data_IF_083471086176
#
_entry.id   IF_083471086176
#
_cell.length_a   1.000
_cell.length_b   1.000
_cell.length_c   1.000
_cell.angle_alpha   90.00
_cell.angle_beta   90.00
_cell.angle_gamma   90.00
#
_symmetry.space_group_name_H-M   'P 1'
#
loop_
_entity.id
_entity.type
_entity.pdbx_description
1 polymer ?
#
# COMPACT_ATOMS: atom_id res chain seq x y z
N UNK A 1 -18.86 -8.83 2.98
CA UNK A 1 -18.85 -8.08 1.50
C UNK A 1 -18.94 -6.80 1.70
N UNK A 2 -18.59 -6.00 2.65
CA UNK A 2 -18.25 -4.70 3.05
C UNK A 2 -17.29 -3.85 2.32
N UNK A 3 -15.94 -5.04 2.33
CA UNK A 3 -14.82 -4.47 1.57
C UNK A 3 -15.07 -4.77 -0.11
N UNK A 4 -16.17 -5.28 -0.83
CA UNK A 4 -16.33 -5.08 -2.11
C UNK A 4 -16.98 -3.78 -2.28
N UNK A 5 -18.15 -3.47 -1.29
CA UNK A 5 -19.38 -1.99 -1.49
C UNK A 5 -17.88 -1.35 -1.38
N UNK A 6 -17.22 -1.13 -0.45
CA UNK A 6 -16.65 -0.06 0.09
C UNK A 6 -15.39 0.21 -1.21
N UNK A 7 -14.47 -0.90 -2.00
CA UNK A 7 -13.74 -0.78 -3.06
C UNK A 7 -14.90 -0.25 -4.35
N UNK A 8 -15.86 -0.48 -4.56
CA UNK A 8 -16.47 -0.40 -6.24
C UNK A 8 -17.54 0.90 -6.16
N UNK A 9 -17.90 0.89 -4.99
CA UNK A 9 -19.27 1.95 -4.03
C UNK A 9 -20.25 1.75 -5.19
N UNK A 10 -20.77 0.51 -5.03
CA UNK A 10 -22.05 -0.35 -5.73
C UNK A 10 -23.16 -0.14 -4.94
N UNK A 11 -24.42 -0.32 -5.36
CA UNK A 11 -25.60 -0.01 -4.54
C UNK A 11 -25.64 -1.63 -3.89
N UNK A 12 -26.00 -1.70 -2.01
CA UNK A 12 -26.21 -2.76 -1.73
C UNK A 12 -27.24 -3.73 -2.47
N UNK A 13 -27.73 -3.29 -2.68
CA UNK A 13 -29.24 -4.26 -3.53
C UNK A 13 -28.49 -5.58 -4.48
N UNK A 14 -26.98 -5.19 -5.13
CA UNK A 14 -26.25 -5.90 -5.72
C UNK A 14 -25.68 -7.20 -5.12
N UNK A 15 -25.53 -7.24 -3.76
CA UNK A 15 -24.75 -7.60 -2.88
C UNK A 15 -25.64 -8.81 -2.46
N UNK A 16 -26.42 -10.10 -2.65
CA UNK A 16 -26.81 -11.06 -2.33
C UNK A 16 -25.73 -12.08 -2.30
N UNK A 17 -25.46 -12.56 -0.98
CA UNK A 17 -24.60 -13.25 -0.31
C UNK A 17 -24.96 -13.96 0.93
N UNK A 18 -24.45 -15.65 1.26
CA UNK A 18 -24.15 -15.68 2.14
C UNK A 18 -22.66 -16.72 2.68
N UNK A 19 -22.53 -16.30 4.13
CA UNK A 19 -20.95 -17.30 3.99
C UNK A 19 -21.57 -18.35 5.13
N UNK A 20 -20.58 -19.47 4.90
CA UNK A 20 -20.95 -20.63 5.74
C UNK A 20 -19.67 -20.53 7.45
N UNK A 21 -19.04 -19.32 7.70
CA UNK A 21 -18.26 -19.71 8.57
C UNK A 21 -18.12 -18.64 9.85
N UNK A 22 -18.47 -18.81 10.66
CA UNK A 22 -17.97 -17.37 11.98
C UNK A 22 -16.69 -17.82 11.85
N UNK A 23 -15.97 -16.12 12.59
CA UNK A 23 -14.81 -15.75 12.98
C UNK A 23 -14.06 -16.06 13.93
N UNK A 24 -14.53 -17.37 14.77
CA UNK A 24 -14.75 -18.06 15.60
C UNK A 24 -13.70 -19.67 15.17
N UNK A 25 -14.10 -20.25 14.02
CA UNK A 25 -13.34 -21.09 12.92
C UNK A 25 -11.86 -20.93 12.66
N UNK A 26 -11.14 -21.96 13.45
CA UNK A 26 -9.62 -21.99 12.60
C UNK A 26 -9.36 -21.41 11.53
N UNK A 27 -8.32 -20.83 11.37
CA UNK A 27 -7.66 -19.92 10.15
C UNK A 27 -6.77 -20.62 9.30
N UNK A 28 -6.12 -20.40 7.99
CA UNK A 28 -5.25 -21.03 7.09
C UNK A 28 -5.56 -21.15 5.91
N UNK A 29 -4.63 -21.41 5.51
CA UNK A 29 -4.34 -21.48 3.91
C UNK A 29 -5.12 -22.12 3.02
N UNK A 30 -5.65 -21.82 2.08
CA UNK A 30 -6.46 -21.94 0.58
C UNK A 30 -5.98 -21.34 -0.28
N UNK A 31 -6.85 -21.95 -1.50
CA UNK A 31 -7.02 -20.98 -2.82
C UNK A 31 -8.06 -20.81 -3.35
N UNK A 32 -8.55 -19.82 -3.99
CA UNK A 32 -9.51 -19.84 -4.65
C UNK A 32 -9.61 -20.12 -6.08
N UNK A 33 -9.36 -21.07 -6.65
CA UNK A 33 -8.49 -21.10 -7.88
C UNK A 33 -7.27 -21.37 -8.27
N UNK A 34 -6.48 -21.90 -9.00
CA UNK A 34 -5.42 -21.98 -9.17
C UNK A 34 -4.20 -20.75 -8.63
N UNK A 35 -4.68 -19.37 -8.75
CA UNK A 35 -3.65 -18.63 -8.72
C UNK A 35 -4.00 -17.97 -7.26
N UNK A 36 -5.08 -17.57 -6.80
CA UNK A 36 -5.41 -16.68 -5.79
C UNK A 36 -5.68 -17.70 -4.43
N UNK A 37 -4.42 -17.35 -3.73
CA UNK A 37 -3.71 -17.77 -2.27
C UNK A 37 -4.43 -17.03 -1.53
N UNK A 38 -5.28 -17.73 -0.29
CA UNK A 38 -6.03 -16.81 0.41
C UNK A 38 -5.46 -17.39 1.83
N UNK A 39 -5.87 -16.47 2.99
CA UNK A 39 -5.95 -16.47 4.33
C UNK A 39 -7.00 -16.40 5.34
N UNK A 40 -7.59 -17.48 5.88
CA UNK A 40 -9.08 -16.93 6.76
C UNK A 40 -9.39 -18.33 7.18
N UNK A 41 -10.52 -18.46 7.60
CA UNK A 41 -11.52 -19.48 8.16
C UNK A 41 -11.95 -19.96 7.03
N UNK A 42 -12.74 -21.28 6.90
CA UNK A 42 -12.95 -21.88 5.66
C UNK A 42 -13.89 -23.25 5.61
N UNK A 43 -15.21 -23.33 5.48
CA UNK A 43 -15.58 -24.24 5.74
C UNK A 43 -15.40 -25.74 4.79
N UNK A 44 -15.72 -26.86 5.85
CA UNK A 44 -16.10 -27.99 4.82
C UNK A 44 -14.36 -28.69 4.05
N UNK A 45 -13.68 -28.06 4.45
CA UNK A 45 -11.55 -28.03 3.55
C UNK A 45 -10.92 -28.22 5.04
N UNK A 46 -9.89 -28.95 5.03
CA UNK A 46 -8.93 -28.73 6.17
C UNK A 46 -7.58 -27.98 5.39
N UNK A 47 -7.73 -26.99 6.18
CA UNK A 47 -7.11 -25.59 5.84
C UNK A 47 -5.28 -26.02 6.27
N UNK A 48 -4.76 -25.59 5.38
CA UNK A 48 -2.92 -25.29 5.59
C UNK A 48 -2.36 -24.35 6.39
N UNK A 49 -1.84 -24.91 7.50
CA UNK A 49 -0.80 -23.56 8.39
C UNK A 49 0.22 -23.08 7.91
N UNK A 50 0.56 -23.26 7.09
CA UNK A 50 2.19 -22.77 5.78
C UNK A 50 1.54 -23.01 4.56
N UNK A 51 2.08 -21.91 3.70
CA UNK A 51 2.14 -21.92 2.41
C UNK A 51 3.20 -23.36 1.90
N UNK A 52 2.00 -24.02 1.08
CA UNK A 52 3.01 -25.09 0.26
C UNK A 52 2.20 -25.17 -0.85
N UNK A 53 2.79 -26.11 -1.79
CA UNK A 53 2.14 -26.67 -2.88
C UNK A 53 0.59 -27.50 -3.51
N UNK A 54 0.12 -27.45 -2.20
CA UNK A 54 -0.69 -28.33 -2.50
C UNK A 54 -1.76 -27.48 -1.50
N UNK A 55 -2.24 -26.38 -1.23
CA UNK A 55 -3.12 -25.80 -1.10
C UNK A 55 -4.30 -26.26 -1.41
N UNK A 56 -5.60 -26.53 -0.35
CA UNK A 56 -6.73 -26.97 -1.02
C UNK A 56 -7.57 -25.45 -2.06
N UNK A 57 -7.82 -25.84 -2.83
CA UNK A 57 -8.78 -25.23 -3.90
C UNK A 57 -10.05 -25.46 -3.50
N UNK A 58 -10.91 -23.99 -2.96
CA UNK A 58 -12.47 -23.97 -2.71
C UNK A 58 -13.28 -23.86 -3.66
N UNK A 59 -12.76 -23.27 -5.01
CA UNK A 59 -13.20 -22.46 -6.45
C UNK A 59 -14.93 -23.93 -6.04
N UNK A 60 -14.88 -25.08 -6.50
CA UNK A 60 -15.52 -26.23 -6.34
C UNK A 60 -16.81 -26.07 -5.46
N UNK A 61 -16.98 -25.07 -4.10
CA UNK A 61 -17.36 -25.27 -3.37
C UNK A 61 -18.37 -23.73 -3.19
N UNK A 62 -17.73 -22.97 -4.15
CA UNK A 62 -18.70 -21.90 -4.15
C UNK A 62 -20.12 -22.07 -4.71
N UNK A 63 -21.13 -21.62 -4.13
CA UNK A 63 -22.60 -22.29 -4.86
C UNK A 63 -23.29 -21.03 -5.47
N UNK A 64 -24.35 -21.04 -6.05
CA UNK A 64 -25.40 -20.32 -6.49
C UNK A 64 -26.71 -20.81 -6.08
N UNK A 65 -27.70 -20.11 -5.29
CA UNK A 65 -28.79 -20.85 -5.10
C UNK A 65 -29.41 -19.75 -5.33
N UNK A 66 -31.07 -19.56 -6.28
CA UNK A 66 -31.36 -18.74 -7.10
C UNK A 66 -30.59 -17.02 -7.69
N UNK A 67 -30.66 -16.60 -6.63
CA UNK A 67 -30.39 -15.69 -6.73
C UNK A 67 -28.72 -14.75 -5.48
N UNK A 68 -28.77 -16.14 -4.86
CA UNK A 68 -27.71 -15.62 -3.47
C UNK A 68 -26.55 -16.65 -3.96
N UNK A 69 -25.38 -15.89 -3.48
CA UNK A 69 -24.22 -16.19 -3.63
C UNK A 69 -23.60 -16.67 -2.43
N UNK A 70 -23.28 -18.20 -2.39
CA UNK A 70 -22.88 -19.27 -1.43
C UNK A 70 -21.52 -19.25 -1.03
N UNK A 71 -20.49 -18.39 -0.53
CA UNK A 71 -19.14 -18.88 -0.29
C UNK A 71 -18.49 -19.91 1.07
N UNK A 72 -17.68 -20.83 0.92
CA UNK A 72 -17.68 -21.40 1.57
C UNK A 72 -16.22 -20.61 2.97
N UNK A 73 -16.42 -19.45 2.82
CA UNK A 73 -15.31 -18.27 3.40
C UNK A 73 -16.01 -16.47 3.78
N UNK A 74 -15.56 -16.01 4.48
CA UNK A 74 -16.12 -14.26 4.53
C UNK A 74 -14.91 -13.96 3.45
N UNK A 75 -15.28 -13.06 2.61
CA UNK A 75 -14.61 -12.39 2.23
C UNK A 75 -13.85 -11.00 2.40
N UNK A 76 -14.51 -10.54 3.69
CA UNK A 76 -14.42 -9.79 4.46
C UNK A 76 -13.17 -9.68 5.30
N UNK A 77 -13.02 -11.12 6.23
CA UNK A 77 -11.97 -11.63 6.82
C UNK A 77 -11.01 -12.09 6.18
N UNK A 78 -11.02 -12.51 5.00
CA UNK A 78 -10.08 -12.78 3.92
C UNK A 78 -9.48 -11.52 3.59
N UNK A 79 -10.58 -10.38 2.90
CA UNK A 79 -9.56 -9.45 2.69
C UNK A 79 -8.08 -8.67 3.74
N UNK A 80 -9.36 -8.83 5.28
CA UNK A 80 -8.84 -7.64 6.40
C UNK A 80 -7.65 -8.39 6.91
N UNK A 81 -7.33 -10.09 6.61
CA UNK A 81 -6.34 -10.61 6.93
C UNK A 81 -5.02 -10.06 6.15
N UNK A 82 -5.25 -9.93 5.08
CA UNK A 82 -4.19 -9.35 3.86
C UNK A 82 -3.83 -7.94 4.32
N UNK A 83 -4.79 -7.39 4.67
CA UNK A 83 -4.16 -5.85 4.29
C UNK A 83 -3.64 -5.79 5.91
N UNK A 84 -4.26 -6.28 7.04
CA UNK A 84 -3.32 -6.33 8.07
C UNK A 84 -2.90 -7.25 9.04
N UNK A 85 -2.26 -7.88 7.41
CA UNK A 85 -0.96 -8.33 8.23
C UNK A 85 -1.23 -9.89 8.78
N UNK A 86 -2.17 -10.48 8.92
CA UNK A 86 -2.31 -11.04 9.70
C UNK A 86 -1.98 -12.90 9.43
N UNK A 87 -1.71 -12.83 8.21
CA UNK A 87 -1.48 -14.40 7.31
C UNK A 87 0.02 -14.70 8.22
N UNK A 88 0.53 -15.98 8.90
CA UNK A 88 1.84 -16.38 9.12
C UNK A 88 2.49 -15.88 8.26
N UNK A 89 3.62 -15.31 8.28
CA UNK A 89 4.83 -15.05 7.20
C UNK A 89 5.56 -16.43 7.82
N UNK A 90 6.03 -17.13 6.37
CA UNK A 90 7.19 -18.22 7.01
C UNK A 90 8.52 -17.87 6.85
N UNK A 91 9.19 -17.96 8.87
CA UNK A 91 10.32 -17.51 9.04
C UNK A 91 10.35 -17.18 10.34
N UNK A 92 11.58 -16.87 10.86
CA UNK A 92 11.87 -16.27 12.45
C UNK A 92 11.04 -15.01 12.68
N UNK A 93 10.75 -14.93 13.70
CA UNK A 93 10.14 -13.66 14.56
C UNK A 93 10.61 -12.15 13.66
N UNK A 94 9.82 -11.86 13.83
CA UNK A 94 10.20 -9.86 13.67
C UNK A 94 11.62 -9.62 14.35
N UNK A 95 12.59 -9.35 12.75
CA UNK A 95 13.74 -8.94 13.70
C UNK A 95 13.87 -8.27 14.82
N UNK A 96 13.07 -7.13 14.82
CA UNK A 96 13.15 -6.03 15.64
C UNK A 96 12.23 -7.07 17.31
N UNK A 97 11.60 -8.48 17.48
CA UNK A 97 11.58 -8.75 18.88
C UNK A 97 13.08 -9.50 18.93
N UNK A 98 13.51 -9.79 18.13
CA UNK A 98 15.26 -10.81 18.50
C UNK A 98 15.96 -10.16 19.61
N UNK A 99 17.02 -10.69 20.48
CA UNK A 99 17.62 -10.31 21.15
C UNK A 99 19.07 -9.73 20.25
N UNK A 100 18.94 -10.22 19.04
CA UNK A 100 19.76 -9.95 18.19
C UNK A 100 20.04 -8.43 16.91
N UNK A 101 18.65 -8.47 17.01
CA UNK A 101 18.29 -6.93 16.40
C UNK A 101 18.56 -5.84 17.76
N UNK A 102 18.27 -6.13 18.74
CA UNK A 102 19.20 -5.53 20.06
C UNK A 102 20.24 -4.90 20.04
N UNK A 103 20.74 -6.48 19.36
CA UNK A 103 22.20 -6.09 19.48
C UNK A 103 22.80 -5.27 18.10
N UNK A 104 22.30 -5.78 17.74
CA UNK A 104 22.07 -5.12 15.94
C UNK A 104 22.18 -3.53 16.01
N UNK A 105 20.93 -3.01 16.57
CA UNK A 105 20.60 -1.56 16.58
C UNK A 105 21.31 -1.13 17.52
N UNK A 106 21.41 -2.03 18.58
CA UNK A 106 22.66 -1.17 19.85
C UNK A 106 24.29 -1.01 19.34
N UNK A 107 24.68 -1.86 18.40
CA UNK A 107 26.17 -1.88 17.15
C UNK A 107 25.91 -0.94 16.13
N UNK A 108 25.19 -0.45 15.85
CA UNK A 108 24.45 -0.11 14.14
C UNK A 108 25.56 1.26 14.46
N UNK A 109 25.65 2.15 15.31
CA UNK A 109 26.56 3.46 15.29
C UNK A 109 27.44 3.24 14.85
N UNK A 110 28.08 1.82 15.70
CA UNK A 110 30.05 1.81 15.58
C UNK A 110 29.95 0.76 13.96
N UNK A 111 29.26 0.34 13.19
CA UNK A 111 29.44 -0.18 12.43
C UNK A 111 29.60 0.41 11.27
N UNK A 112 30.30 0.47 10.14
CA UNK A 112 30.52 1.39 9.01
C UNK A 112 29.59 1.04 8.16
N UNK A 113 28.85 1.96 6.90
CA UNK A 113 27.40 1.96 6.16
C UNK A 113 27.77 0.60 5.93
N UNK A 114 29.25 0.43 4.87
CA UNK A 114 29.37 -1.02 4.43
C UNK A 114 29.16 -2.25 4.77
N UNK A 115 29.60 -2.12 5.70
CA UNK A 115 29.14 -3.18 7.03
C UNK A 115 27.80 -3.92 6.94
N UNK A 116 27.07 -2.54 7.74
CA UNK A 116 25.83 -2.83 7.80
C UNK A 116 25.10 -3.04 6.37
N UNK A 117 25.69 -2.08 5.03
CA UNK A 117 24.41 -2.88 3.65
C UNK A 117 25.14 -4.37 3.34
N UNK A 118 26.22 -4.86 3.77
CA UNK A 118 26.58 -6.39 3.56
C UNK A 118 25.85 -7.32 4.33
N UNK A 119 25.72 -7.49 5.53
CA UNK A 119 24.61 -7.91 7.05
C UNK A 119 23.54 -8.07 6.39
N UNK A 120 22.68 -6.83 5.94
CA UNK A 120 21.62 -6.68 5.48
C UNK A 120 21.43 -7.58 4.65
N UNK A 121 22.42 -7.52 3.35
CA UNK A 121 22.51 -8.17 2.11
C UNK A 121 22.08 -9.52 2.36
N UNK A 122 23.16 -10.21 3.39
CA UNK A 122 22.95 -11.69 3.37
C UNK A 122 21.62 -12.06 4.30
N UNK A 123 21.04 -11.41 4.86
CA UNK A 123 19.78 -11.46 5.34
C UNK A 123 18.51 -12.03 4.76
N UNK A 124 19.04 -10.80 3.69
CA UNK A 124 17.75 -10.73 2.48
C UNK A 124 18.07 -11.40 1.26
N UNK A 125 18.97 -12.22 1.24
CA UNK A 125 19.57 -13.55 0.18
C UNK A 125 18.25 -14.24 0.11
N UNK A 126 17.95 -14.20 -1.30
CA UNK A 126 16.66 -15.67 -1.39
C UNK A 126 15.43 -15.16 -1.08
N UNK A 127 15.21 -13.94 -0.68
CA UNK A 127 13.93 -13.83 0.13
C UNK A 127 12.99 -13.27 -0.94
N UNK A 128 13.15 -13.16 -2.36
CA UNK A 128 12.57 -12.59 -3.42
C UNK A 128 12.11 -14.26 -3.50
N UNK A 129 12.43 -15.04 -3.69
CA UNK A 129 11.94 -16.52 -3.81
C UNK A 129 10.92 -16.91 -2.56
N UNK A 130 10.10 -16.12 -1.86
CA UNK A 130 9.16 -16.46 -0.67
C UNK A 130 7.76 -16.42 -1.68
N UNK A 131 7.11 -17.54 -1.41
CA UNK A 131 6.25 -17.85 -2.54
C UNK A 131 4.74 -16.61 -2.06
N UNK A 132 4.41 -15.93 -0.91
CA UNK A 132 3.50 -15.25 -0.56
C UNK A 132 4.29 -13.68 0.28
N UNK A 133 4.13 -12.91 -0.12
CA UNK A 133 3.05 -11.58 -0.82
C UNK A 133 3.91 -12.83 -2.70
N UNK A 134 3.45 -12.44 -3.69
CA UNK A 134 3.80 -12.36 -4.86
C UNK A 134 4.70 -11.40 -5.44
N UNK A 135 5.99 -11.69 -5.79
CA UNK A 135 7.05 -10.64 -5.77
C UNK A 135 6.82 -10.52 -7.55
N UNK A 136 7.18 -9.37 -8.13
CA UNK A 136 6.93 -8.09 -7.20
C UNK A 136 5.92 -7.03 -6.98
N UNK A 137 4.93 -7.67 -7.27
CA UNK A 137 3.79 -6.69 -7.01
C UNK A 137 2.30 -7.85 -6.20
N UNK A 138 1.87 -7.76 -5.45
CA UNK A 138 0.87 -8.92 -4.68
C UNK A 138 -0.60 -8.15 -4.75
N UNK A 139 -1.48 -8.63 -5.96
CA UNK A 139 -2.51 -8.12 -6.29
C UNK A 139 -3.71 -9.36 -5.66
N UNK A 140 -3.29 -10.27 -4.79
CA UNK A 140 -4.49 -11.17 -4.28
C UNK A 140 -5.66 -9.98 -3.49
N UNK A 141 -5.45 -8.82 -2.70
CA UNK A 141 -7.28 -8.39 -2.50
C UNK A 141 -7.72 -8.02 -3.84
N UNK A 142 -7.36 -7.46 -5.11
CA UNK A 142 -7.69 -7.10 -6.03
C UNK A 142 -8.36 -8.59 -6.73
N UNK A 143 -6.98 -9.28 -7.09
CA UNK A 143 -8.17 -10.71 -7.77
C UNK A 143 -9.31 -11.49 -7.21
N UNK A 144 -9.42 -11.03 -5.28
CA UNK A 144 -10.40 -11.61 -4.46
C UNK A 144 -11.81 -10.83 -4.40
N UNK A 145 -11.37 -9.69 -5.00
CA UNK A 145 -12.81 -8.60 -4.64
C UNK A 145 -12.71 -9.08 -6.41
N UNK A 146 -12.52 -9.11 -7.22
CA UNK A 146 -12.79 -9.41 -8.43
C UNK A 146 -13.67 -10.56 -8.67
N UNK A 147 -12.77 -11.68 -8.35
CA UNK A 147 -13.48 -13.19 -7.86
C UNK A 147 -14.76 -12.92 -7.38
N UNK A 148 -14.97 -12.45 -6.59
CA UNK A 148 -16.30 -11.99 -5.71
C UNK A 148 -16.95 -10.85 -6.67
N UNK A 149 -16.87 -9.99 -7.76
CA UNK A 149 -17.89 -9.39 -8.35
C UNK A 149 -18.29 -10.32 -9.32
N UNK A 150 -17.28 -11.07 -10.01
CA UNK A 150 -17.82 -11.88 -11.25
C UNK A 150 -18.83 -13.11 -10.56
N UNK A 151 -18.29 -13.34 -9.40
CA UNK A 151 -19.14 -14.84 -8.18
C UNK A 151 -21.04 -14.30 -8.77
N UNK A 152 -20.82 -12.81 -7.86
CA UNK A 152 -22.01 -12.43 -7.41
C UNK A 152 -22.90 -12.12 -9.07
N UNK A 153 -22.23 -11.43 -10.06
CA UNK A 153 -22.81 -11.06 -11.38
C UNK A 153 -23.14 -12.59 -12.10
N UNK A 154 -22.77 -13.43 -11.92
CA UNK A 154 -22.99 -14.97 -12.55
C UNK A 154 -24.17 -15.35 -11.90
N UNK A 155 -24.51 -14.88 -10.28
CA UNK A 155 -25.10 -15.53 -9.41
C UNK A 155 -26.31 -14.83 -9.61
N UNK A 156 -26.66 -13.80 -10.24
CA UNK A 156 -27.91 -12.65 -10.63
C UNK A 156 -28.27 -12.66 -11.88
N UNK A 157 -27.25 -12.96 -13.01
CA UNK A 157 -27.12 -13.36 -14.15
C UNK A 157 -27.52 -11.31 -14.64
N UNK A 158 -26.10 -11.00 -14.65
CA UNK A 158 -25.89 -9.85 -14.98
C UNK A 158 -24.83 -9.69 -15.52
N UNK A 159 -25.00 -9.18 -16.84
CA UNK A 159 -23.71 -9.29 -17.68
C UNK A 159 -22.78 -7.65 -17.44
N UNK A 160 -23.80 -6.83 -16.84
CA UNK A 160 -22.77 -5.27 -16.38
C UNK A 160 -23.13 -4.78 -15.09
N UNK A 161 -22.50 -4.08 -14.34
CA UNK A 161 -22.43 -3.41 -12.71
C UNK A 161 -22.03 -2.30 -12.71
N UNK A 162 -22.78 -1.29 -12.53
CA UNK A 162 -22.18 0.26 -12.30
C UNK A 162 -21.70 0.45 -10.71
N UNK A 163 -20.16 1.33 -11.06
CA UNK A 163 -20.21 1.40 -10.04
C UNK A 163 -19.27 3.34 -10.05
N UNK A 164 -18.63 3.09 -9.07
CA UNK A 164 -17.96 4.43 -9.06
C UNK A 164 -16.64 4.21 -9.03
N UNK A 165 -16.07 4.64 -10.27
CA UNK A 165 -14.33 4.99 -10.66
C UNK A 165 -13.82 5.22 -9.26
N UNK A 166 -12.38 4.52 -9.43
CA UNK A 166 -11.70 4.46 -8.53
C UNK A 166 -10.88 5.87 -8.47
N UNK A 167 -10.30 6.76 -9.39
CA UNK A 167 -9.79 7.96 -9.65
C UNK A 167 -10.24 9.12 -9.71
N UNK A 168 -10.07 9.94 -9.30
CA UNK A 168 -10.90 11.12 -9.74
C UNK A 168 -11.00 11.32 -11.13
N UNK A 169 -11.68 12.17 -11.75
CA UNK A 169 -12.19 12.51 -13.14
C UNK A 169 -11.70 11.55 -14.44
N UNK A 170 -12.17 10.23 -13.97
CA UNK A 170 -11.85 9.24 -14.48
C UNK A 170 -10.28 8.55 -14.88
N UNK A 171 -9.45 9.36 -14.32
CA UNK A 171 -8.09 9.06 -14.49
C UNK A 171 -7.35 7.41 -14.06
N UNK A 172 -7.27 6.49 -15.09
CA UNK A 172 -6.81 4.82 -15.01
C UNK A 172 -6.14 4.71 -13.75
N UNK A 173 -4.92 5.60 -13.03
CA UNK A 173 -4.47 4.99 -11.67
C UNK A 173 -3.80 5.90 -11.25
N UNK A 174 -2.95 6.27 -10.25
CA UNK A 174 -2.39 7.38 -9.53
C UNK A 174 -1.11 7.34 -9.42
N UNK A 175 -0.18 8.08 -9.25
CA UNK A 175 0.74 7.91 -8.88
C UNK A 175 1.73 9.03 -7.84
N UNK A 176 2.12 8.52 -7.12
CA UNK A 176 2.94 9.81 -5.69
C UNK A 176 4.51 9.69 -5.97
N UNK A 177 5.00 10.39 -6.08
CA UNK A 177 6.59 10.46 -5.10
C UNK A 177 7.08 10.94 -3.64
N UNK A 178 7.94 9.95 -3.31
CA UNK A 178 8.19 10.70 -1.81
C UNK A 178 9.50 10.52 -1.13
N UNK A 179 9.91 11.10 -0.59
CA UNK A 179 11.19 11.47 -0.19
C UNK A 179 11.60 11.02 1.36
N UNK A 180 12.16 9.88 1.56
CA UNK A 180 12.22 10.02 3.05
C UNK A 180 13.92 10.25 3.34
N UNK A 181 13.92 11.86 3.77
CA UNK A 181 14.95 12.72 4.48
C UNK A 181 15.39 11.88 5.61
N UNK A 182 16.68 11.42 5.78
CA UNK A 182 17.25 10.42 6.84
C UNK A 182 18.47 10.91 7.26
N UNK A 183 19.41 11.90 6.84
CA UNK A 183 20.35 12.45 7.24
C UNK A 183 20.73 13.82 6.56
N UNK A 184 21.40 14.92 7.19
CA UNK A 184 21.87 15.99 7.23
C UNK A 184 22.16 16.32 5.45
N UNK A 185 23.21 15.72 5.15
CA UNK A 185 23.45 15.56 3.33
C UNK A 185 21.93 15.88 2.78
N UNK A 186 21.42 14.67 2.83
CA UNK A 186 19.66 14.68 2.36
C UNK A 186 18.67 15.77 2.61
N UNK A 187 18.84 16.18 3.90
CA UNK A 187 17.87 17.44 4.12
C UNK A 187 18.87 18.73 3.22
N UNK A 188 20.07 19.01 3.47
CA UNK A 188 20.49 19.97 2.75
C UNK A 188 20.21 19.95 1.00
N UNK A 189 20.02 18.56 0.79
CA UNK A 189 19.78 18.13 -0.79
C UNK A 189 18.88 18.38 -1.48
N UNK A 190 17.60 18.86 -0.57
CA UNK A 190 15.85 19.05 -0.35
C UNK A 190 15.83 20.07 -1.44
N UNK A 191 16.54 21.05 -1.20
CA UNK A 191 16.28 22.01 -2.50
C UNK A 191 16.59 21.96 -3.59
N UNK A 192 17.74 21.32 -3.69
CA UNK A 192 18.42 20.90 -5.35
C UNK A 192 16.77 19.23 -6.07
N UNK A 193 16.65 18.54 -4.69
CA UNK A 193 15.90 17.99 -5.33
C UNK A 193 14.30 18.34 -5.71
N UNK A 194 13.93 19.62 -5.34
CA UNK A 194 12.95 19.93 -5.27
C UNK A 194 13.00 20.83 -6.95
N UNK A 195 14.03 21.02 -7.17
CA UNK A 195 14.20 21.72 -7.96
C UNK A 195 14.16 20.56 -9.09
N UNK A 196 14.57 19.70 -9.41
CA UNK A 196 14.77 18.33 -9.92
C UNK A 196 13.20 18.06 -10.24
N UNK A 197 12.15 17.89 -9.61
CA UNK A 197 11.24 17.31 -9.57
C UNK A 197 10.10 18.19 -10.56
N UNK A 198 10.42 19.82 -9.68
CA UNK A 198 9.84 20.91 -10.85
C UNK A 198 9.74 21.08 -11.99
N UNK A 199 11.75 20.40 -12.67
CA UNK A 199 11.60 20.23 -13.70
C UNK A 199 10.65 19.53 -14.70
N UNK A 200 10.09 18.48 -13.92
CA UNK A 200 9.09 17.62 -14.32
C UNK A 200 7.70 18.39 -14.17
N UNK A 201 7.48 18.95 -13.46
CA UNK A 201 6.24 19.25 -12.71
C UNK A 201 5.47 18.27 -11.59
N UNK A 202 5.99 18.07 -10.88
CA UNK A 202 5.61 16.74 -10.07
C UNK A 202 5.70 17.45 -8.65
N UNK A 203 5.30 17.54 -8.26
CA UNK A 203 4.74 17.85 -6.66
C UNK A 203 4.96 16.66 -5.76
N UNK A 204 5.93 16.28 -5.09
CA UNK A 204 6.46 14.67 -4.26
C UNK A 204 6.42 15.64 -2.50
N UNK A 205 6.17 14.21 -1.78
CA UNK A 205 6.08 14.83 -0.16
C UNK A 205 7.54 14.37 0.12
N UNK A 206 8.20 15.27 1.31
CA UNK A 206 8.80 15.17 2.12
C UNK A 206 8.75 14.67 3.34
N UNK A 207 9.31 13.26 3.71
CA UNK A 207 9.14 12.73 4.90
C UNK A 207 10.56 13.32 5.73
N UNK A 208 10.39 13.56 7.24
CA UNK A 208 10.99 14.26 8.02
C UNK A 208 11.19 13.96 9.03
N UNK A 209 12.19 13.25 9.61
CA UNK A 209 12.35 12.81 10.84
C UNK A 209 12.80 14.25 11.37
N UNK A 210 12.04 14.33 12.67
CA UNK A 210 11.97 15.53 13.65
C UNK A 210 13.02 15.36 14.74
N UNK A 211 13.49 14.66 15.28
CA UNK A 211 14.36 14.13 16.28
C UNK A 211 15.89 13.52 16.05
N UNK A 212 17.01 14.26 16.40
CA UNK A 212 18.45 13.29 16.57
C UNK A 212 19.16 12.96 15.12
N UNK A 213 18.68 13.63 13.79
CA UNK A 213 19.09 13.19 12.52
C UNK A 213 19.72 14.43 12.04
N UNK A 214 19.08 15.40 11.98
CA UNK A 214 19.45 17.13 11.49
C UNK A 214 18.72 17.93 12.37
N UNK A 215 18.86 19.04 12.47
CA UNK A 215 18.21 20.31 12.78
C UNK A 215 17.11 20.71 11.35
N UNK A 216 15.87 20.67 11.92
CA UNK A 216 14.43 20.97 11.81
C UNK A 216 14.19 22.61 11.83
N UNK A 217 14.42 23.41 10.86
CA UNK A 217 14.19 24.61 10.90
C UNK A 217 13.14 25.02 10.61
N UNK A 218 12.42 26.38 11.33
CA UNK A 218 11.19 26.75 10.44
C UNK A 218 11.24 27.13 9.01
N UNK A 219 12.09 27.46 8.68
CA UNK A 219 13.22 28.17 7.60
C UNK A 219 12.68 27.30 6.58
N UNK A 220 13.31 25.67 7.04
CA UNK A 220 13.39 24.39 5.94
C UNK A 220 12.39 24.34 5.86
N UNK A 221 11.26 23.88 6.26
CA UNK A 221 9.98 23.79 6.25
C UNK A 221 9.58 24.86 5.17
N UNK A 222 9.41 25.28 5.99
CA UNK A 222 8.38 26.88 5.08
C UNK A 222 9.19 26.79 3.69
N UNK A 223 10.48 26.68 3.40
CA UNK A 223 11.09 26.30 2.39
C UNK A 223 10.64 25.31 1.14
N UNK A 224 10.08 24.25 1.80
CA UNK A 224 9.35 22.59 1.13
C UNK A 224 7.83 23.24 0.88
N UNK A 225 7.14 23.83 1.69
CA UNK A 225 5.66 24.63 1.44
C UNK A 225 5.39 25.43 0.85
N UNK A 226 6.27 26.19 0.78
CA UNK A 226 6.28 27.91 -0.27
C UNK A 226 6.53 27.61 -1.85
N UNK A 227 7.31 26.38 -2.19
CA UNK A 227 7.27 25.68 -3.57
C UNK A 227 6.11 24.66 -3.70
N UNK A 228 5.50 24.91 -2.48
CA UNK A 228 3.98 23.56 -2.97
C UNK A 228 4.35 21.95 -3.03
N UNK A 229 5.38 21.52 -2.39
CA UNK A 229 5.44 20.50 -2.01
C UNK A 229 5.02 20.21 -0.44
N UNK A 230 4.70 18.36 -0.24
CA UNK A 230 4.26 18.56 0.88
C UNK A 230 5.06 18.03 1.69
N UNK A 231 4.91 18.10 3.33
CA UNK A 231 5.86 17.44 4.53
C UNK A 231 5.20 16.46 4.98
N UNK A 232 5.48 15.34 5.52
CA UNK A 232 4.93 14.19 6.62
C UNK A 232 6.10 14.32 7.54
N UNK A 233 5.55 13.53 8.49
CA UNK A 233 6.64 13.08 9.84
C UNK A 233 6.94 11.83 9.53
N UNK A 234 8.44 11.82 9.32
CA UNK A 234 9.18 10.41 9.70
C UNK A 234 9.51 9.65 10.48
N UNK A 235 8.82 9.18 11.23
CA UNK A 235 9.22 8.20 12.50
C UNK A 235 9.09 9.79 13.95
N UNK A 236 9.86 9.34 14.59
CA UNK A 236 10.38 10.03 15.74
C UNK A 236 11.75 10.62 15.33
N UNK A 237 12.48 9.57 15.70
CA UNK A 237 14.35 9.84 15.65
C UNK A 237 14.75 8.83 14.52
N UNK A 238 13.91 8.18 13.77
CA UNK A 238 14.68 6.83 12.48
C UNK A 238 15.22 5.45 13.56
N UNK A 239 15.34 5.56 15.27
CA UNK A 239 16.29 4.98 15.87
C UNK A 239 16.13 3.30 15.63
N UNK A 240 14.85 3.07 14.70
CA UNK A 240 14.49 1.65 14.38
C UNK A 240 13.74 0.64 15.94
N UNK A 241 13.22 1.59 16.51
CA UNK A 241 12.83 1.23 18.02
C UNK A 241 11.63 1.66 17.99
N UNK A 242 10.97 2.53 17.51
CA UNK A 242 9.66 3.02 17.84
C UNK A 242 8.47 2.14 17.72
N UNK A 243 8.24 0.84 16.83
CA UNK A 243 7.32 -0.01 17.10
C UNK A 243 7.76 -1.32 17.72
N UNK A 244 8.63 -0.91 19.10
CA UNK A 244 9.57 -2.32 19.54
C UNK A 244 8.88 -3.15 20.12
N UNK A 245 7.46 -2.01 20.92
CA UNK A 245 6.93 -2.68 21.54
C UNK A 245 5.88 -1.73 22.18
N UNK A 246 4.76 -1.82 22.28
CA UNK A 246 3.54 -1.41 22.18
C UNK A 246 3.79 -0.17 23.79
N UNK A 247 4.11 -0.74 24.66
CA UNK A 247 4.32 0.61 25.77
C UNK A 247 4.97 1.67 25.47
N UNK A 248 6.25 1.42 24.46
CA UNK A 248 7.23 2.60 23.98
C UNK A 248 6.82 3.24 22.91
N UNK A 249 6.35 2.49 21.72
CA UNK A 249 4.93 2.95 20.96
C UNK A 249 4.12 4.32 21.40
N UNK A 250 3.60 3.74 22.64
CA UNK A 250 2.18 4.63 22.99
C UNK A 250 2.98 5.69 23.96
N UNK A 251 4.32 5.49 24.62
CA UNK A 251 5.01 6.32 24.53
C UNK A 251 5.82 7.76 23.99
N UNK A 252 6.03 7.24 22.90
CA UNK A 252 6.98 7.89 21.56
C UNK A 252 5.87 8.52 20.73
N UNK A 253 4.53 7.88 20.45
CA UNK A 253 3.53 8.40 20.15
C UNK A 253 3.02 9.86 19.96
N UNK A 254 3.12 10.12 21.67
CA UNK A 254 3.04 11.32 21.93
C UNK A 254 3.52 12.83 21.34
N UNK A 255 4.60 12.39 21.71
CA UNK A 255 5.80 13.29 20.36
C UNK A 255 5.82 12.98 19.06
N UNK A 256 5.25 12.49 18.26
CA UNK A 256 5.07 11.76 17.11
C UNK A 256 4.12 12.66 16.66
N UNK A 257 2.87 12.60 17.28
CA UNK A 257 1.30 13.43 17.35
C UNK A 257 1.55 15.00 17.31
N UNK A 258 2.28 15.57 18.48
CA UNK A 258 2.73 16.66 18.65
C UNK A 258 3.41 17.04 17.33
N UNK A 259 4.49 16.74 16.94
CA UNK A 259 5.06 16.87 15.63
C UNK A 259 4.46 16.86 14.63
N UNK A 260 3.18 16.53 14.06
CA UNK A 260 2.52 16.19 13.34
C UNK A 260 1.54 17.53 13.21
N UNK A 261 0.98 18.50 14.24
CA UNK A 261 0.79 19.37 14.32
C UNK A 261 1.52 20.26 14.40
N UNK A 262 3.06 20.55 14.99
CA UNK A 262 4.22 21.13 14.78
C UNK A 262 4.12 21.54 13.13
N UNK A 263 4.17 20.31 12.45
CA UNK A 263 4.82 20.58 11.57
C UNK A 263 3.76 20.99 10.17
N UNK A 264 1.99 20.89 10.82
CA UNK A 264 1.13 21.40 9.77
C UNK A 264 0.68 20.24 8.81
N UNK A 265 0.97 18.82 9.36
CA UNK A 265 0.42 17.94 8.19
C UNK A 265 -0.56 16.85 8.83
N UNK A 266 -0.62 15.77 7.59
CA UNK A 266 -1.43 15.08 8.19
C UNK A 266 -1.11 13.57 7.56
N UNK A 267 0.31 13.66 7.14
CA UNK A 267 0.85 12.20 6.99
C UNK A 267 1.77 12.13 7.75
N UNK A 268 2.18 10.45 7.67
CA UNK A 268 3.03 9.65 8.65
C UNK A 268 3.99 8.83 7.71
N UNK A 269 4.81 8.31 8.13
CA UNK A 269 5.92 7.07 7.92
C UNK A 269 6.69 6.86 8.99
N UNK A 270 6.79 5.31 9.17
CA UNK A 270 7.33 4.82 10.11
C UNK A 270 8.62 4.32 9.60
N UNK A 271 9.60 4.85 10.31
CA UNK A 271 11.09 4.54 9.82
C UNK A 271 11.60 2.99 9.82
N UNK A 272 12.19 2.83 8.59
CA UNK A 272 12.62 1.25 8.24
C UNK A 272 11.07 0.23 7.53
N UNK A 273 9.92 1.36 7.71
CA UNK A 273 9.00 0.42 7.06
C UNK A 273 8.52 -0.52 8.66
N UNK A 274 8.95 -0.31 9.89
CA UNK A 274 8.84 -0.93 10.58
C UNK A 274 7.34 -1.13 11.25
N UNK A 275 6.16 -1.90 11.47
CA UNK A 275 4.88 -1.43 11.55
C UNK A 275 3.80 -2.87 12.08
N UNK A 276 3.17 -1.93 13.19
CA UNK A 276 1.94 -2.80 13.82
C UNK A 276 0.53 -2.21 13.61
N UNK A 277 0.30 -2.44 12.73
CA UNK A 277 -1.68 -1.98 12.19
C UNK A 277 -2.21 -1.83 13.39
N UNK A 278 -2.12 -2.62 14.33
CA UNK A 278 -3.29 -3.17 15.56
C UNK A 278 -2.94 -1.52 16.31
N UNK A 279 -1.39 -0.81 16.80
CA UNK A 279 -1.30 0.37 17.36
C UNK A 279 -1.55 1.35 16.81
N UNK A 280 -1.73 1.72 15.10
CA UNK A 280 -2.26 2.70 14.56
C UNK A 280 -3.46 3.72 14.91
N UNK A 281 -3.96 2.90 15.60
CA UNK A 281 -5.50 3.76 16.28
C UNK A 281 -4.92 5.12 16.96
N UNK A 282 -3.44 4.99 17.79
CA UNK A 282 -2.97 6.27 18.57
C UNK A 282 -2.12 7.04 17.91
N UNK A 283 -1.89 6.65 16.08
CA UNK A 283 -1.49 8.41 15.17
C UNK A 283 -2.68 9.15 15.54
N UNK A 284 -2.47 10.39 15.34
CA UNK A 284 -3.70 11.29 14.93
C UNK A 284 -2.96 11.85 13.41
N UNK A 285 -2.68 11.43 12.66
CA UNK A 285 -2.65 11.50 11.22
C UNK A 285 -3.86 11.11 10.65
N UNK A 286 -4.00 11.86 9.34
CA UNK A 286 -4.98 11.35 8.44
C UNK A 286 -4.46 9.97 7.61
N UNK A 287 -3.29 9.94 7.39
CA UNK A 287 -2.61 8.62 6.36
C UNK A 287 -1.65 8.34 6.83
N UNK A 288 -1.06 6.93 6.59
CA UNK A 288 0.16 6.42 6.88
C UNK A 288 0.71 5.98 5.58
N UNK A 289 1.69 5.59 5.29
CA UNK A 289 2.76 4.89 3.99
C UNK A 289 3.87 4.14 4.67
N UNK A 290 3.45 3.25 5.56
CA UNK A 290 4.28 2.59 6.63
C UNK A 290 4.60 0.90 6.10
N UNK A 291 2.82 0.72 5.29
CA UNK A 291 2.79 -0.84 4.75
C UNK A 291 3.13 -1.57 3.29
N UNK A 292 4.23 -1.49 3.06
CA UNK A 292 4.58 -2.47 1.39
C UNK A 292 3.52 -3.18 1.17
N UNK A 293 3.48 -3.22 0.09
CA UNK A 293 2.69 -4.32 -0.69
C UNK A 293 3.14 -5.44 -0.94
N UNK A 294 4.53 -5.92 -0.84
CA UNK A 294 5.17 -6.89 -0.54
C UNK A 294 7.08 -6.72 -0.07
N UNK A 295 6.64 -7.44 0.97
CA UNK A 295 7.81 -6.15 1.91
C UNK A 295 9.28 -7.99 1.41
N UNK A 296 9.39 -8.30 0.38
CA UNK A 296 10.26 -9.19 0.16
C UNK A 296 12.12 -8.72 0.60
N UNK A 297 12.12 -7.09 0.40
CA UNK A 297 13.46 -6.56 0.68
C UNK A 297 13.19 -5.95 1.74
N UNK A 298 12.80 -5.53 2.82
CA UNK A 298 12.43 -5.07 3.80
C UNK A 298 12.64 -5.50 5.04
N UNK A 299 13.37 -5.54 6.33
CA UNK A 299 13.55 -5.38 7.39
C UNK A 299 12.47 -6.77 8.09
N UNK A 300 11.07 -6.22 8.12
CA UNK A 300 9.65 -7.06 8.68
C UNK A 300 9.36 -7.09 6.79
N UNK A 301 9.20 -8.74 7.57
CA UNK A 301 8.38 -9.67 6.36
C UNK A 301 6.81 -8.79 6.45
N UNK A 302 6.25 -9.68 5.16
CA UNK A 302 4.28 -9.14 5.33
C UNK A 302 4.61 -8.57 3.57
N UNK A 303 3.29 -7.96 4.21
CA UNK A 303 2.64 -6.81 2.83
C UNK A 303 1.31 -7.14 2.87
N UNK A 304 0.73 -6.09 2.42
CA UNK A 304 -0.82 -5.32 2.51
C UNK A 304 -1.84 -6.34 1.94
N UNK A 305 -0.65 -6.97 0.71
CA UNK A 305 -1.25 -7.55 -0.81
C UNK A 305 -2.20 -6.86 -1.54
N UNK A 306 -2.26 -5.28 -1.66
CA UNK A 306 -3.35 -4.70 -2.43
C UNK A 306 -2.19 -3.26 -2.84
N UNK A 307 -2.65 -3.05 -3.91
CA UNK A 307 -2.08 -1.82 -4.70
C UNK A 307 -3.06 -0.72 -4.48
N UNK A 308 -3.95 -0.52 -3.82
CA UNK A 308 -4.95 0.47 -3.32
C UNK A 308 -5.63 0.89 -2.15
N UNK A 309 -5.47 1.78 -1.81
CA UNK A 309 -5.20 2.65 -0.44
C UNK A 309 -6.54 2.25 0.18
N UNK A 310 -6.53 2.32 1.94
CA UNK A 310 -7.23 1.07 2.95
C UNK A 310 -7.20 1.99 3.93
N UNK A 311 -8.89 1.94 4.92
CA UNK A 311 -8.55 2.26 5.72
C UNK A 311 -8.81 1.49 7.21
N UNK A 312 -7.70 2.03 7.73
CA UNK A 312 -7.15 1.21 9.33
C UNK A 312 -8.26 2.33 10.43
N UNK A 313 -9.35 1.86 10.54
CA UNK A 313 -10.20 3.26 11.70
C UNK A 313 -10.49 4.32 10.90
N UNK A 314 -9.78 5.31 10.79
CA UNK A 314 -10.03 6.42 10.37
C UNK A 314 -8.28 6.72 9.40
N UNK A 315 -7.66 6.26 9.54
CA UNK A 315 -6.55 6.16 9.07
C UNK A 315 -6.33 5.78 7.77
N UNK A 316 -5.71 6.60 6.99
CA UNK A 316 -6.19 5.67 5.65
C UNK A 316 -4.43 5.46 4.88
N UNK A 317 -4.14 4.12 5.14
CA UNK A 317 -2.92 3.36 4.45
C UNK A 317 -2.91 3.87 2.78
N UNK A 318 -2.35 4.50 2.45
CA UNK A 318 -1.22 4.56 1.13
C UNK A 318 0.11 3.40 1.19
N UNK A 319 -0.56 2.16 0.83
CA UNK A 319 0.82 1.56 0.60
C UNK A 319 1.99 2.01 -0.26
N UNK A 320 2.98 1.11 0.34
CA UNK A 320 4.38 1.02 -0.98
C UNK A 320 4.11 0.38 -1.63
N UNK A 321 3.78 0.65 -3.28
CA UNK A 321 3.59 -0.22 -3.86
C UNK A 321 4.64 -1.02 -4.97
N UNK A 322 5.61 -0.29 -5.13
CA UNK A 322 7.26 -0.04 -5.21
C UNK A 322 8.55 -0.46 -4.77
N UNK A 323 9.46 -0.89 -4.86
CA UNK A 323 10.70 -1.14 -4.52
C UNK A 323 11.26 0.20 -4.16
N UNK A 324 11.54 0.25 -2.88
CA UNK A 324 12.72 1.26 -2.16
C UNK A 324 13.70 1.73 -3.45
N UNK A 325 13.94 2.80 -3.32
CA UNK A 325 15.41 2.98 -4.27
C UNK A 325 16.64 2.49 -3.20
N UNK A 326 16.96 2.28 -1.96
CA UNK A 326 17.51 1.87 -1.29
C UNK A 326 17.64 0.38 -1.70
N UNK A 327 16.56 -0.33 -1.33
CA UNK A 327 16.82 -1.99 -1.71
C UNK A 327 17.61 -2.64 -3.45
N UNK A 328 16.68 -1.34 -4.12
CA UNK A 328 16.99 -1.22 -5.84
C UNK A 328 18.83 -1.24 -5.75
N UNK A 329 19.14 0.26 -5.16
CA UNK A 329 20.43 0.49 -5.52
C UNK A 329 21.85 -0.05 -4.84
N UNK A 330 20.95 -0.61 -3.65
CA UNK A 330 22.25 -0.96 -2.30
C UNK A 330 22.50 -2.41 -2.16
N UNK A 331 21.02 -3.21 -2.67
CA UNK A 331 20.79 -4.72 -2.07
C UNK A 331 20.99 -5.45 -3.52
N UNK A 332 20.05 -5.02 -4.34
CA UNK A 332 20.17 -5.71 -5.86
C UNK A 332 21.38 -5.42 -6.96
N UNK A 333 21.83 -4.10 -6.28
CA UNK A 333 22.99 -3.11 -7.14
C UNK A 333 22.22 -2.94 -8.62
N UNK A 334 21.43 -2.67 -8.95
CA UNK A 334 20.41 -2.41 -9.60
C UNK A 334 20.23 -1.06 -10.48
N UNK A 335 20.60 -0.56 -11.27
CA UNK A 335 21.13 0.89 -11.39
C UNK A 335 19.90 1.15 -13.14
N UNK A 336 19.15 0.49 -12.81
CA UNK A 336 17.98 0.55 -14.14
C UNK A 336 16.69 0.74 -13.54
N UNK A 337 15.55 1.14 -14.70
CA UNK A 337 14.15 1.28 -14.20
C UNK A 337 13.63 -0.35 -14.15
N UNK A 338 14.31 -1.25 -14.70
CA UNK A 338 13.25 -2.24 -15.17
C UNK A 338 12.69 -3.08 -13.91
N UNK A 339 12.98 -3.26 -12.71
CA UNK A 339 11.65 -3.51 -11.05
C UNK A 339 10.95 -2.66 -11.74
N UNK A 340 11.20 -1.15 -11.23
CA UNK A 340 10.27 0.13 -11.58
C UNK A 340 8.86 -0.43 -12.41
N UNK A 341 9.22 -0.77 -13.89
CA UNK A 341 8.65 -0.61 -14.95
C UNK A 341 7.64 -1.84 -15.23
N UNK A 342 8.38 -3.05 -14.50
CA UNK A 342 7.69 -4.07 -13.70
C UNK A 342 6.70 -4.08 -13.14
N UNK A 343 7.25 -3.23 -12.23
CA UNK A 343 5.88 -3.26 -10.94
C UNK A 343 4.95 -2.24 -11.43
N UNK A 344 5.20 -1.46 -11.73
CA UNK A 344 4.22 -0.29 -12.40
C UNK A 344 3.43 -0.54 -13.55
N UNK A 345 4.08 -1.47 -14.31
CA UNK A 345 2.93 -2.24 -15.24
C UNK A 345 1.71 -3.06 -14.56
N UNK A 346 2.28 -3.51 -13.95
CA UNK A 346 1.54 -4.56 -12.91
C UNK A 346 0.04 -3.73 -12.27
N UNK A 347 0.54 -2.49 -11.56
CA UNK A 347 0.19 -1.71 -11.03
C UNK A 347 -1.20 -0.93 -11.66
N UNK A 348 -0.62 -0.30 -12.87
CA UNK A 348 -1.33 0.03 -13.89
C UNK A 348 -2.58 -0.78 -13.91
N UNK A 349 -2.28 -2.15 -14.60
CA UNK A 349 -3.14 -2.98 -15.08
C UNK A 349 -3.74 -3.34 -14.57
N UNK A 350 -3.79 -2.76 -13.00
CA UNK A 350 -4.90 -3.15 -12.05
C UNK A 350 -5.63 -1.95 -11.68
N UNK A 351 -5.50 -0.65 -12.28
CA UNK A 351 -6.05 1.07 -11.79
C UNK A 351 -5.49 1.17 -10.62
N UNK A 352 -4.06 0.91 -10.23
CA UNK A 352 -3.75 1.39 -8.60
C UNK A 352 -2.98 1.91 -8.27
N UNK A 353 -2.54 2.83 -6.92
CA UNK A 353 -1.67 3.38 -6.60
C UNK A 353 -0.31 3.01 -6.81
N UNK A 354 0.51 3.63 -7.61
CA UNK A 354 1.72 3.80 -8.19
C UNK A 354 2.33 4.85 -6.30
N UNK A 355 3.13 4.25 -5.64
CA UNK A 355 3.78 4.72 -5.09
C UNK A 355 5.04 4.56 -4.47
N UNK A 356 5.83 5.66 -5.31
CA UNK A 356 7.61 5.61 -5.39
C UNK A 356 7.87 6.32 -3.88
N UNK A 357 8.69 5.19 -3.59
CA UNK A 357 9.84 5.97 -2.63
C UNK A 357 11.21 6.02 -3.04
N UNK A 358 11.67 7.61 -2.68
CA UNK A 358 13.02 8.15 -3.18
C UNK A 358 13.91 8.68 -2.10
N UNK A 359 15.21 8.23 -1.27
CA UNK A 359 15.70 9.10 -0.58
C UNK A 359 16.83 9.98 -1.27
N UNK A 360 16.66 11.25 -0.85
CA UNK A 360 17.61 12.01 -0.87
C UNK A 360 18.80 12.06 -0.47
N UNK A 361 19.58 11.00 0.01
CA UNK A 361 20.47 10.70 0.68
C UNK A 361 21.28 9.45 -0.03
N UNK A 362 20.57 8.94 -1.08
CA UNK A 362 20.74 7.92 -2.12
C UNK A 362 21.32 8.41 -3.13
N UNK A 363 20.39 9.55 -3.74
CA UNK A 363 20.41 10.01 -5.08
C UNK A 363 21.31 11.26 -5.21
N UNK A 364 22.07 11.33 -4.06
CA UNK A 364 23.29 12.41 -4.17
C UNK A 364 24.31 11.71 -4.92
N UNK A 365 24.61 10.91 -5.07
CA UNK A 365 25.32 9.53 -6.05
C UNK A 365 24.84 9.77 -7.41
N UNK A 366 25.60 10.59 -8.36
CA UNK A 366 25.20 10.86 -10.06
C UNK A 366 24.62 9.60 -10.31
N UNK A 367 24.90 8.47 -10.12
CA UNK A 367 24.59 7.27 -11.06
C UNK A 367 22.91 6.88 -10.23
N UNK A 368 23.25 7.13 -9.24
CA UNK A 368 21.35 6.88 -8.28
C UNK A 368 20.79 7.80 -8.72
N UNK A 369 21.05 9.59 -8.91
CA UNK A 369 20.51 10.72 -9.22
C UNK A 369 20.22 10.69 -10.92
N UNK A 370 20.81 10.12 -12.17
CA UNK A 370 20.65 9.55 -13.22
C UNK A 370 19.69 8.72 -13.48
N UNK A 371 19.18 7.29 -12.71
CA UNK A 371 17.75 6.36 -12.56
C UNK A 371 17.00 7.54 -12.34
N UNK A 372 17.08 8.25 -11.33
CA UNK A 372 15.80 8.82 -10.86
C UNK A 372 15.23 9.68 -11.55
N UNK A 373 16.32 10.63 -12.40
CA UNK A 373 15.60 11.31 -13.69
C UNK A 373 15.12 10.67 -14.82
N UNK A 374 15.43 9.28 -15.16
CA UNK A 374 14.86 8.72 -15.93
C UNK A 374 13.68 7.84 -15.58
N UNK A 375 13.27 8.34 -14.08
CA UNK A 375 12.26 7.88 -13.28
C UNK A 375 11.04 8.74 -13.62
N UNK A 376 11.19 9.94 -13.31
CA UNK A 376 10.69 11.12 -13.67
C UNK A 376 10.06 11.01 -14.79
N UNK A 377 11.01 11.45 -16.16
CA UNK A 377 10.89 11.56 -17.57
C UNK A 377 9.42 10.22 -17.67
N UNK A 378 9.85 9.17 -17.42
CA UNK A 378 8.67 7.97 -17.55
C UNK A 378 7.65 8.17 -16.58
N UNK A 379 7.33 8.66 -15.21
CA UNK A 379 6.31 9.23 -14.89
C UNK A 379 5.35 10.20 -15.33
N UNK A 380 6.35 11.04 -16.31
CA UNK A 380 5.84 12.06 -17.21
C UNK A 380 4.92 11.96 -18.01
N UNK A 381 5.62 10.55 -18.70
CA UNK A 381 4.86 9.87 -19.71
C UNK A 381 3.70 9.27 -19.54
N UNK A 382 3.54 8.54 -18.62
CA UNK A 382 2.64 7.79 -18.11
C UNK A 382 0.87 9.22 -17.80
N UNK A 383 1.65 9.98 -16.81
CA UNK A 383 0.84 11.20 -16.68
C UNK A 383 0.22 11.68 -17.97
N UNK A 384 0.95 11.91 -19.07
CA UNK A 384 0.27 12.81 -20.76
C UNK A 384 0.07 11.47 -21.63
N UNK A 385 0.02 10.02 -21.45
CA UNK A 385 -0.38 9.01 -22.49
C UNK A 385 -0.87 8.01 -22.15
N UNK A 386 -0.52 7.56 -20.64
CA UNK A 386 -1.68 6.27 -19.89
C UNK A 386 -2.84 6.89 -18.70
N UNK A 387 -2.78 8.04 -18.85
CA UNK A 387 -4.09 9.35 -17.98
C UNK A 387 -3.77 9.16 -16.60
N UNK A 388 -2.12 8.75 -16.19
CA UNK A 388 -2.34 8.86 -14.53
C UNK A 388 -2.22 9.92 -14.31
N UNK A 389 -2.84 10.04 -13.02
CA UNK A 389 -3.07 10.97 -11.94
C UNK A 389 -1.75 11.30 -11.38
N UNK A 390 -0.76 11.70 -11.55
CA UNK A 390 0.11 12.08 -10.76
C UNK A 390 0.11 13.35 -9.76
N UNK A 391 -0.18 13.14 -8.33
CA UNK A 391 -0.17 14.01 -7.18
C UNK A 391 0.14 13.98 -6.03
N UNK A 392 0.46 14.35 -4.87
CA UNK A 392 0.55 14.54 -3.68
C UNK A 392 0.13 13.15 -2.81
N UNK A 393 0.52 12.71 -2.03
CA UNK A 393 -0.18 11.47 -0.67
C UNK A 393 -1.47 12.43 0.16
N UNK A 394 -1.25 14.07 -0.13
CA UNK A 394 -2.59 14.14 0.44
C UNK A 394 -3.81 14.51 0.10
N UNK A 395 -3.31 14.98 -1.61
CA UNK A 395 -4.52 14.89 -2.77
C UNK A 395 -4.78 13.26 -2.61
N UNK A 396 -4.41 12.42 -2.71
CA UNK A 396 -4.72 10.98 -2.31
C UNK A 396 -5.51 10.77 -1.22
N UNK A 397 -5.80 11.09 -0.52
CA UNK A 397 -6.09 10.99 1.17
C UNK A 397 -7.77 11.50 0.90
N UNK A 398 -7.46 13.05 0.28
CA UNK A 398 -8.63 13.88 0.12
C UNK A 398 -9.61 13.35 -0.35
N UNK A 399 -9.01 12.58 -1.71
CA UNK A 399 -10.01 11.85 -2.99
C UNK A 399 -10.38 10.56 -1.86
N UNK A 400 -9.92 10.17 -1.54
CA UNK A 400 -10.00 8.65 -1.05
C UNK A 400 -11.26 8.72 -0.16
N UNK A 401 -11.10 10.25 0.74
CA UNK A 401 -12.22 10.52 2.12
C UNK A 401 -13.95 10.59 1.05
N UNK A 402 -13.39 11.42 0.38
CA UNK A 402 -14.33 12.53 -0.20
C UNK A 402 -15.00 10.84 -1.35
N UNK A 403 -14.72 10.25 -1.91
CA UNK A 403 -15.12 8.72 -2.68
C UNK A 403 -16.10 7.91 -1.72
N UNK A 404 -15.19 7.48 -0.54
CA UNK A 404 -15.79 6.79 0.96
C UNK A 404 -17.13 7.77 1.15
N UNK A 405 -17.53 8.62 0.95
CA UNK A 405 -18.80 9.14 1.38
C UNK A 405 -19.66 9.20 -0.34
N UNK A 406 -19.22 9.29 -1.51
CA UNK A 406 -20.25 9.33 -2.37
C UNK A 406 -20.88 7.94 -2.61
N UNK A 407 -22.10 7.94 -3.08
CA UNK A 407 -22.87 6.66 -3.08
C UNK A 407 -23.61 7.14 -4.60
N UNK A 408 -23.98 5.70 -4.97
CA UNK A 408 -24.38 5.34 -6.63
C UNK A 408 -25.97 5.70 -6.46
N UNK A 409 -26.94 6.05 -7.03
CA UNK A 409 -28.46 6.17 -6.73
C UNK A 409 -29.00 5.85 -7.89
N UNK A 410 -30.34 5.66 -8.24
CA UNK A 410 -30.61 5.38 -9.17
C UNK A 410 -31.28 6.58 -9.75
N UNK A 411 -31.47 6.73 -11.62
CA UNK A 411 -31.91 8.01 -12.00
C UNK A 411 -32.66 7.85 -13.35
N UNK A 412 -33.54 7.47 -12.96
CA UNK A 412 -34.95 6.86 -14.52
C UNK A 412 -34.57 5.98 -14.75
N UNK A 413 -33.81 5.63 -16.20
CA UNK A 413 -32.84 4.02 -16.28
C UNK A 413 -31.55 4.31 -16.28
N UNK A 414 -30.45 5.16 -15.61
CA UNK A 414 -29.34 5.28 -15.32
C UNK A 414 -28.91 5.20 -13.82
N UNK A 415 -27.93 5.80 -13.63
CA UNK A 415 -27.31 5.93 -12.32
C UNK A 415 -27.11 7.33 -12.33
N UNK A 416 -26.79 7.75 -10.89
CA UNK A 416 -26.49 9.09 -10.64
C UNK A 416 -25.21 9.14 -9.02
N UNK A 417 -24.33 9.82 -8.85
CA UNK A 417 -23.67 9.81 -8.25
C UNK A 417 -23.90 10.51 -7.16
N UNK A 418 -24.16 11.08 -6.00
CA UNK A 418 -25.06 12.06 -4.96
C UNK A 418 -23.47 11.70 -3.65
N UNK A 419 -23.56 13.07 -3.79
CA UNK A 419 -22.10 13.49 -2.61
C UNK A 419 -21.74 14.41 -2.58
N UNK A 420 -20.44 15.31 -1.59
CA UNK A 420 -20.39 16.49 -1.65
C UNK A 420 -18.73 15.58 -3.22
N UNK A 421 -18.26 16.72 -3.84
CA UNK A 421 -17.23 16.26 -4.59
C UNK A 421 -17.76 15.26 -5.89
N UNK A 422 -19.08 14.81 -5.72
CA UNK A 422 -19.52 14.20 -7.04
C UNK A 422 -19.12 14.84 -8.59
N UNK A 423 -18.70 16.10 -9.22
CA UNK A 423 -18.27 16.59 -9.95
C UNK A 423 -16.84 16.02 -10.38
N UNK A 424 -15.94 15.45 -9.52
CA UNK A 424 -14.56 15.11 -9.73
C UNK A 424 -15.28 13.38 -10.20
N UNK A 425 -16.38 13.00 -9.76
CA UNK A 425 -16.57 10.93 -9.85
C UNK A 425 -17.06 10.86 -11.30
N UNK A 426 -16.35 9.54 -11.48
CA UNK A 426 -17.18 9.33 -12.72
C UNK A 426 -17.63 7.58 -12.14
N UNK A 427 -19.09 7.09 -13.19
CA UNK A 427 -19.81 6.33 -12.99
C UNK A 427 -18.73 5.18 -14.08
N UNK A 428 -18.50 4.40 -13.84
CA UNK A 428 -17.48 3.23 -14.61
C UNK A 428 -18.50 1.68 -14.70
N UNK A 429 -18.20 1.31 -15.82
CA UNK A 429 -19.03 -0.43 -15.30
C UNK A 429 -18.32 -1.52 -15.69
N UNK A 430 -18.79 -2.17 -14.33
CA UNK A 430 -17.86 -3.36 -14.43
C UNK A 430 -18.58 -4.65 -15.41
N UNK A 431 -18.03 -5.12 -16.44
CA UNK A 431 -18.70 -6.09 -17.58
C UNK A 431 -18.17 -7.59 -17.06
N UNK A 432 -18.98 -8.50 -17.29
CA UNK A 432 -18.22 -9.80 -17.05
C UNK A 432 -18.13 -10.12 -18.18
N UNK A 433 -17.13 -11.19 -18.24
CA UNK A 433 -16.49 -11.63 -20.19
C UNK A 433 -16.19 -12.89 -19.59
N UNK A 434 -17.00 -14.06 -19.44
CA UNK A 434 -16.44 -15.30 -18.88
C UNK A 434 -16.49 -15.19 -17.49
N UNK A 435 -15.31 -15.97 -16.88
CA UNK A 435 -15.11 -15.65 -15.73
C UNK A 435 -14.54 -14.64 -14.80
N UNK A 436 -14.05 -13.45 -15.65
CA UNK A 436 -13.05 -12.04 -15.23
C UNK A 436 -14.17 -11.06 -15.54
N UNK A 437 -13.70 -10.17 -14.98
CA UNK A 437 -14.41 -8.46 -15.05
C UNK A 437 -13.14 -7.86 -15.97
N UNK A 438 -14.10 -7.09 -16.93
CA UNK A 438 -13.32 -5.90 -17.24
C UNK A 438 -13.96 -4.63 -17.13
N UNK A 439 -13.46 -3.40 -16.63
CA UNK A 439 -13.99 -1.67 -16.03
C UNK A 439 -14.28 -1.06 -17.99
N UNK A 440 -15.47 -0.61 -18.14
CA UNK A 440 -15.45 0.37 -18.98
C UNK A 440 -16.23 1.55 -18.92
#
# INVERSE_FOLDING_TARGET
>A
MRRLLAHYRLPEVFVKYASGVDSTQPQGYFTWGEDTVCFGSCAGVKLASSLNNGLPDVRSRVRVNADTLYLPFDPDQLIENLLLERYPTNGPKPWSETTLATMYYGLRPLLPTMARQRLQRLYLTGRHKTMFPRWPVDVTVEDTLENCLASLMKAQGLDTLPFIWFWPNGHDSCAMVTHDVENEAGRDFCSSLMDIDDSFEIKSAFQIVPEGRYAVSQAFLSTIRDRGFEINVHDLNHDGRLFQNEKRFMERVVSVNRYGKLFGTAGFRAGVMYRNQQWCHALEFEYDMSVPNVAHLEPQRGGCCTVFPYFIGHLLELPSTTTQDYALFHFLREYSLDLWKRQIAVIHQHHGLISILVHPDYILEKRAREVYLQLLRFLDTLRGKEDVWLTTPASVNDWWRIRSALTLIPDGSGWRIHGAGSERARIAFARLEGDTIRYE
#
